data_IF_672179445897
#
_entry.id   IF_672179445897
#
_cell.length_a   1.000
_cell.length_b   1.000
_cell.length_c   1.000
_cell.angle_alpha   90.00
_cell.angle_beta   90.00
_cell.angle_gamma   90.00
#
_symmetry.space_group_name_H-M   'P 1'
#
loop_
_entity.id
_entity.type
_entity.pdbx_description
1 polymer ?
#
# COMPACT_ATOMS: atom_id res chain seq x y z
N UNK A 1 0.99 16.05 -13.95
CA UNK A 1 1.23 14.02 -14.21
C UNK A 1 1.32 13.68 -12.65
N UNK A 2 1.09 13.43 -11.51
CA UNK A 2 1.93 12.88 -10.81
C UNK A 2 2.13 11.73 -10.82
N UNK A 3 3.98 11.34 -10.47
CA UNK A 3 4.79 10.31 -10.56
C UNK A 3 4.96 9.27 -9.51
N UNK A 4 4.60 8.23 -9.61
CA UNK A 4 5.09 7.18 -8.77
C UNK A 4 6.40 7.35 -8.28
N UNK A 5 6.68 7.79 -6.93
CA UNK A 5 7.89 7.71 -6.76
C UNK A 5 8.07 6.07 -5.32
N UNK A 6 9.37 5.55 -5.62
CA UNK A 6 9.77 4.27 -5.40
C UNK A 6 11.02 4.89 -4.65
N UNK A 7 11.01 4.28 -3.32
CA UNK A 7 12.68 4.48 -2.13
C UNK A 7 12.96 3.14 -2.30
N UNK A 8 14.16 2.76 -3.19
CA UNK A 8 14.56 1.48 -2.68
C UNK A 8 15.92 1.00 -2.97
N UNK A 9 16.43 0.20 -2.52
CA UNK A 9 17.64 -0.07 -2.38
C UNK A 9 17.91 -1.55 -3.51
N UNK A 10 18.67 -1.74 -4.50
CA UNK A 10 18.39 -2.29 -5.77
C UNK A 10 18.78 -3.77 -5.13
N UNK A 11 19.57 -3.89 -4.67
CA UNK A 11 19.68 -5.24 -3.61
C UNK A 11 19.02 -6.07 -2.92
N UNK A 12 17.71 -5.34 -2.65
CA UNK A 12 16.88 -5.45 -1.66
C UNK A 12 15.99 -6.06 -2.21
N UNK A 13 15.66 -7.68 -2.13
CA UNK A 13 14.55 -8.65 -3.01
C UNK A 13 13.09 -7.81 -2.84
N UNK A 14 12.89 -6.79 -2.08
CA UNK A 14 11.31 -6.88 -1.56
C UNK A 14 11.52 -5.17 -2.51
N UNK A 15 12.74 -4.80 -2.52
CA UNK A 15 12.36 -3.32 -3.85
C UNK A 15 12.60 -3.96 -5.13
N UNK A 16 13.31 -5.27 -5.58
CA UNK A 16 13.46 -5.83 -6.29
C UNK A 16 11.54 -6.10 -7.03
N UNK A 17 10.83 -6.98 -6.07
CA UNK A 17 9.38 -7.70 -6.32
C UNK A 17 8.17 -6.26 -6.78
N UNK A 18 8.90 -4.98 -6.13
CA UNK A 18 7.91 -4.14 -6.57
C UNK A 18 8.27 -3.22 -8.02
N UNK A 19 9.73 -3.13 -8.42
CA UNK A 19 9.93 -3.14 -9.28
C UNK A 19 9.77 -4.13 -10.88
N UNK A 20 9.54 -5.29 -10.60
CA UNK A 20 9.33 -6.22 -11.74
C UNK A 20 7.46 -6.00 -11.65
N UNK A 21 7.08 -5.87 -10.66
CA UNK A 21 5.53 -5.36 -10.78
C UNK A 21 5.22 -4.25 -11.66
N UNK A 22 5.83 -3.00 -11.17
CA UNK A 22 5.47 -2.57 -11.92
C UNK A 22 6.27 -2.29 -13.62
N UNK A 23 7.17 -2.36 -13.81
CA UNK A 23 7.82 -3.06 -15.27
C UNK A 23 6.93 -3.87 -15.56
N UNK A 24 6.29 -5.24 -15.08
CA UNK A 24 5.32 -5.94 -15.88
C UNK A 24 4.24 -5.28 -16.40
N UNK A 25 3.58 -4.21 -15.67
CA UNK A 25 2.53 -3.44 -16.18
C UNK A 25 2.34 -2.25 -16.33
N UNK A 26 4.20 -2.01 -17.42
CA UNK A 26 4.37 -0.74 -18.12
C UNK A 26 3.58 0.63 -17.32
N UNK A 27 3.72 0.63 -15.66
CA UNK A 27 3.30 2.02 -14.88
C UNK A 27 4.42 2.83 -14.94
N UNK A 28 4.94 4.20 -15.01
CA UNK A 28 5.87 4.41 -15.08
C UNK A 28 6.10 4.97 -13.66
N UNK A 29 7.17 5.20 -13.23
CA UNK A 29 7.74 5.47 -11.78
C UNK A 29 9.31 6.26 -11.90
N UNK A 30 9.11 7.23 -10.67
CA UNK A 30 10.67 7.47 -10.37
C UNK A 30 10.93 6.88 -9.31
N UNK A 31 12.44 6.04 -9.24
CA UNK A 31 13.38 5.44 -8.62
C UNK A 31 14.09 6.24 -7.99
N UNK A 32 13.97 5.99 -6.46
CA UNK A 32 15.41 6.85 -5.46
C UNK A 32 15.78 5.76 -5.32
N UNK A 33 17.30 5.26 -5.41
CA UNK A 33 18.37 4.52 -4.41
C UNK A 33 18.76 5.58 -3.06
N UNK A 34 18.31 4.76 -1.91
CA UNK A 34 18.55 4.70 -0.92
C UNK A 34 19.84 4.01 -0.44
N UNK A 35 20.68 5.04 0.28
CA UNK A 35 22.01 4.36 0.91
C UNK A 35 21.29 3.75 1.90
N UNK A 36 21.24 2.60 2.87
CA UNK A 36 20.89 1.95 3.99
C UNK A 36 21.89 2.36 5.18
N UNK A 37 23.20 2.85 5.09
CA UNK A 37 23.94 3.45 6.12
C UNK A 37 23.96 4.76 6.07
N UNK A 38 23.44 5.75 5.19
CA UNK A 38 22.94 7.03 5.07
C UNK A 38 21.20 7.57 5.14
N UNK A 39 20.59 7.23 5.21
CA UNK A 39 19.29 6.80 5.20
C UNK A 39 18.61 8.70 4.83
N UNK A 40 18.41 8.68 3.67
CA UNK A 40 17.44 9.81 3.35
C UNK A 40 16.87 10.40 4.14
N UNK A 41 16.55 12.04 4.11
CA UNK A 41 15.64 12.59 5.50
C UNK A 41 14.05 12.00 5.22
N UNK A 42 14.03 11.86 3.65
CA UNK A 42 12.77 11.20 3.22
C UNK A 42 12.47 9.83 3.73
N UNK A 43 13.31 9.27 3.72
CA UNK A 43 13.04 7.77 4.16
C UNK A 43 12.91 7.62 5.86
N UNK A 44 13.44 8.65 6.62
CA UNK A 44 13.42 8.61 7.35
C UNK A 44 12.54 8.96 8.09
N UNK A 45 11.56 10.16 7.24
CA UNK A 45 10.11 11.41 7.08
C UNK A 45 9.04 10.10 7.35
N UNK A 46 9.41 9.47 6.28
CA UNK A 46 8.08 8.02 5.28
C UNK A 46 8.37 7.24 6.73
N UNK A 47 9.32 7.15 6.94
CA UNK A 47 9.15 5.56 7.70
C UNK A 47 10.31 5.87 9.25
N UNK A 48 9.72 6.74 9.61
CA UNK A 48 10.19 6.73 11.30
C UNK A 48 10.95 5.76 12.17
N UNK A 49 9.72 4.93 12.12
CA UNK A 49 9.43 3.35 13.32
C UNK A 49 10.49 2.46 12.88
N UNK A 50 10.59 1.86 11.37
CA UNK A 50 11.46 1.06 10.82
C UNK A 50 12.51 1.26 9.92
N UNK A 51 12.76 2.32 9.92
CA UNK A 51 14.01 2.87 8.76
C UNK A 51 14.20 2.06 7.59
N UNK A 52 13.26 1.49 6.90
CA UNK A 52 13.44 0.18 6.22
C UNK A 52 12.91 0.84 4.57
N UNK A 53 13.27 -0.32 3.71
CA UNK A 53 12.53 0.08 2.28
C UNK A 53 12.08 -1.37 1.98
N UNK A 54 11.32 -1.40 0.67
CA UNK A 54 10.88 0.23 0.03
C UNK A 54 9.86 1.22 0.59
N UNK A 55 9.54 2.02 0.39
CA UNK A 55 8.50 3.44 1.06
C UNK A 55 8.09 3.73 0.26
N UNK A 56 6.37 2.97 0.19
CA UNK A 56 5.60 3.68 -0.61
C UNK A 56 4.60 4.83 0.08
N UNK A 57 3.74 5.24 -0.66
CA UNK A 57 2.85 6.51 0.23
C UNK A 57 2.06 5.13 1.32
N UNK A 58 1.53 3.98 0.83
CA UNK A 58 0.92 3.06 1.70
C UNK A 58 1.67 3.38 2.88
N UNK A 59 3.30 2.78 3.46
CA UNK A 59 3.53 3.21 4.48
C UNK A 59 3.62 4.27 5.43
N UNK A 60 3.54 5.42 4.66
CA UNK A 60 3.33 6.59 5.06
C UNK A 60 2.18 6.81 5.81
N UNK A 61 0.96 6.19 4.70
CA UNK A 61 -0.60 6.36 5.60
C UNK A 61 -0.30 5.41 6.72
N UNK A 62 -0.28 4.32 6.44
CA UNK A 62 -0.11 3.63 7.70
C UNK A 62 0.50 4.45 9.21
N UNK A 63 1.54 4.63 9.23
CA UNK A 63 2.41 5.26 10.22
C UNK A 63 2.32 6.77 10.80
N UNK A 64 1.62 7.31 9.32
CA UNK A 64 1.28 9.19 9.52
C UNK A 64 0.21 9.50 10.48
N UNK A 65 0.17 10.51 11.37
CA UNK A 65 -0.91 11.16 12.05
C UNK A 65 -1.38 12.40 11.68
N UNK A 66 -1.89 13.43 12.32
CA UNK A 66 -2.61 14.57 12.10
C UNK A 66 -2.07 14.91 10.65
N UNK A 67 -1.81 15.91 9.95
CA UNK A 67 -1.67 16.91 8.76
C UNK A 67 -0.29 15.85 7.72
N UNK A 68 -0.18 15.28 8.47
CA UNK A 68 0.71 14.12 7.76
C UNK A 68 -0.09 12.71 7.20
N UNK A 69 -1.09 12.77 8.14
CA UNK A 69 -1.84 11.70 7.69
C UNK A 69 -2.64 11.99 6.32
N UNK A 70 -3.08 12.99 6.08
CA UNK A 70 -4.03 13.87 5.18
C UNK A 70 -3.30 13.70 4.26
N UNK A 71 -2.34 14.36 3.83
CA UNK A 71 -1.11 14.33 2.91
C UNK A 71 -0.77 12.84 2.50
N UNK A 72 -0.49 11.91 3.24
CA UNK A 72 -0.45 10.59 2.74
C UNK A 72 -1.30 9.97 2.36
N UNK A 73 -2.56 9.89 2.76
CA UNK A 73 -4.18 10.19 2.24
C UNK A 73 -3.84 10.17 0.79
N UNK A 74 -4.07 11.68 0.62
CA UNK A 74 -4.09 12.16 -0.67
C UNK A 74 -2.82 11.40 -1.78
N UNK A 75 -1.70 11.52 -1.65
CA UNK A 75 -0.54 11.07 -2.05
C UNK A 75 -1.03 9.38 -2.68
N UNK A 76 -1.64 8.38 -1.50
CA UNK A 76 -1.57 7.06 -1.53
C UNK A 76 -2.86 7.03 -3.01
N UNK A 77 -4.09 7.96 -2.28
CA UNK A 77 -4.97 7.99 -3.87
C UNK A 77 -4.73 8.21 -4.83
N UNK A 78 -3.69 9.67 -5.06
CA UNK A 78 -3.46 9.26 -6.83
C UNK A 78 -2.37 8.46 -7.43
N UNK A 79 -1.71 7.68 -6.44
CA UNK A 79 -1.19 6.45 -6.42
C UNK A 79 -1.69 5.35 -6.46
N UNK A 80 -3.01 5.12 -6.19
CA UNK A 80 -3.61 3.94 -6.63
C UNK A 80 -4.83 4.65 -7.63
N UNK A 81 -5.29 6.12 -7.99
CA UNK A 81 -5.76 6.37 -9.85
C UNK A 81 -4.83 5.72 -10.69
N UNK A 82 -3.47 5.78 -10.55
CA UNK A 82 -2.58 5.60 -11.60
C UNK A 82 -2.52 3.90 -11.55
N UNK A 83 -2.55 2.90 -10.48
CA UNK A 83 -2.49 1.52 -10.51
C UNK A 83 -4.17 1.05 -10.97
N UNK A 84 -5.51 1.92 -10.86
CA UNK A 84 -6.20 1.07 -11.27
C UNK A 84 -6.09 1.64 -12.98
N UNK A 85 -5.57 2.87 -13.24
CA UNK A 85 -5.96 2.95 -14.99
C UNK A 85 -5.04 1.99 -15.83
N UNK A 86 -3.78 2.10 -14.99
CA UNK A 86 -2.84 1.70 -15.99
C UNK A 86 -2.43 0.51 -15.73
N UNK A 87 -2.16 -0.14 -14.05
CA UNK A 87 -2.15 -1.01 -14.09
C UNK A 87 -3.25 -2.59 -13.92
N UNK A 88 -4.29 -2.41 -12.86
CA UNK A 88 -5.38 -3.22 -13.30
C UNK A 88 -6.08 -3.30 -14.71
N UNK A 89 -6.76 -2.22 -15.10
CA UNK A 89 -7.25 -1.72 -16.13
C UNK A 89 -8.70 -2.50 -15.59
N UNK A 90 -9.18 -2.99 -16.58
CA UNK A 90 -10.65 -3.66 -16.96
C UNK A 90 -10.42 -5.56 -16.12
N UNK A 91 -9.08 -5.52 -15.53
CA UNK A 91 -8.94 -6.76 -15.31
C UNK A 91 -9.56 -7.19 -14.33
N UNK A 92 -10.33 -8.30 -13.77
CA UNK A 92 -10.85 -8.81 -12.47
C UNK A 92 -9.03 -9.09 -11.25
N UNK A 93 -8.22 -9.29 -11.93
CA UNK A 93 -7.03 -9.46 -10.84
C UNK A 93 -5.77 -8.73 -11.55
N UNK A 94 -4.65 -8.54 -11.37
CA UNK A 94 -3.55 -8.10 -11.77
C UNK A 94 -3.41 -9.28 -12.67
N UNK A 95 -3.25 -10.67 -11.87
CA UNK A 95 -3.08 -11.62 -13.38
C UNK A 95 -3.82 -12.17 -14.63
N UNK A 96 -5.07 -10.87 -14.63
CA UNK A 96 -6.04 -11.17 -15.50
C UNK A 96 -7.18 -11.74 -14.74
N UNK A 97 -7.42 -13.13 -15.09
CA UNK A 97 -8.28 -14.44 -14.50
C UNK A 97 -8.31 -14.51 -13.03
N UNK A 98 -7.01 -15.13 -13.10
CA UNK A 98 -6.31 -15.18 -11.56
C UNK A 98 -5.32 -14.21 -10.82
N UNK A 99 -5.04 -14.69 -9.89
CA UNK A 99 -3.93 -14.18 -9.09
C UNK A 99 -2.71 -14.00 -9.42
N UNK A 100 -2.33 -13.28 -9.50
CA UNK A 100 -0.25 -13.63 -9.56
C UNK A 100 0.60 -12.56 -8.38
N UNK A 101 2.22 -12.63 -8.75
CA UNK A 101 2.92 -11.89 -7.94
C UNK A 101 2.32 -10.56 -7.71
N UNK A 102 1.81 -9.54 -8.56
CA UNK A 102 1.44 -8.44 -8.14
C UNK A 102 -0.19 -8.19 -7.39
N UNK A 103 -0.77 -9.34 -7.13
CA UNK A 103 -1.67 -9.32 -6.60
C UNK A 103 -1.42 -9.50 -5.28
N UNK A 104 -0.38 -10.58 -4.93
CA UNK A 104 0.21 -10.96 -3.97
C UNK A 104 0.83 -9.57 -3.42
N UNK A 105 1.36 -9.26 -3.69
CA UNK A 105 2.30 -7.63 -3.65
C UNK A 105 1.57 -6.54 -2.61
N UNK A 106 0.27 -6.43 -3.52
CA UNK A 106 -0.70 -5.86 -3.26
C UNK A 106 -1.66 -6.27 -1.68
N UNK A 107 -1.81 -7.83 -1.87
CA UNK A 107 -2.74 -8.05 -0.88
C UNK A 107 -3.19 -7.37 0.30
N UNK A 108 -2.12 -6.63 1.01
CA UNK A 108 -2.06 -5.74 2.20
C UNK A 108 -3.58 -4.78 1.72
N UNK A 109 -3.34 -4.19 0.65
CA UNK A 109 -4.19 -3.39 0.41
C UNK A 109 -5.78 -3.74 0.57
N UNK A 110 -6.16 -5.30 0.08
CA UNK A 110 -7.12 -6.16 0.12
C UNK A 110 -7.66 -6.37 1.52
N UNK A 111 -7.34 -6.50 2.45
CA UNK A 111 -7.65 -7.00 4.27
C UNK A 111 -7.24 -5.90 5.06
N UNK A 112 -5.85 -5.00 4.97
CA UNK A 112 -5.45 -4.46 6.20
C UNK A 112 -5.38 -2.87 5.55
N UNK A 113 -6.28 -2.25 4.81
CA UNK A 113 -6.40 -0.67 4.37
C UNK A 113 -7.73 -0.71 5.02
N UNK A 114 -9.11 -1.51 5.00
CA UNK A 114 -10.41 -1.19 5.34
C UNK A 114 -10.40 -0.60 7.00
N UNK A 115 -9.58 -1.75 7.52
CA UNK A 115 -9.57 -1.45 9.51
C UNK A 115 -8.51 -0.04 9.53
N UNK A 116 -7.30 0.27 9.01
CA UNK A 116 -7.06 1.54 9.25
C UNK A 116 -7.83 2.53 8.76
N UNK A 117 -8.20 2.47 7.85
CA UNK A 117 -9.37 3.86 7.24
C UNK A 117 -10.22 4.05 8.43
N UNK A 118 -10.63 2.98 8.84
CA UNK A 118 -11.76 3.54 10.14
C UNK A 118 -10.89 3.65 11.44
N UNK A 119 -10.15 2.89 12.05
CA UNK A 119 -9.61 3.60 12.97
C UNK A 119 -8.44 4.80 12.83
N UNK A 120 -8.50 5.43 12.06
CA UNK A 120 -7.66 7.04 11.89
C UNK A 120 -8.95 7.65 11.18
N UNK A 121 -10.17 7.31 10.68
CA UNK A 121 -10.98 8.23 10.40
C UNK A 121 -10.84 8.45 8.95
N UNK A 122 -10.07 7.92 8.03
CA UNK A 122 -9.91 8.59 6.54
C UNK A 122 -10.34 7.41 5.55
N UNK A 123 -10.76 7.99 4.36
CA UNK A 123 -11.02 7.00 3.54
C UNK A 123 -10.37 7.17 2.20
N UNK A 124 -9.38 6.25 1.69
CA UNK A 124 -9.04 6.15 0.46
C UNK A 124 -9.77 5.33 -0.45
N UNK A 125 -9.90 3.82 -0.57
CA UNK A 125 -10.21 3.29 -0.85
C UNK A 125 -11.70 3.04 -1.10
N UNK A 126 -12.59 4.04 -1.85
CA UNK A 126 -13.76 4.19 -2.25
C UNK A 126 -14.01 3.73 -3.40
N UNK A 127 -15.45 3.16 -3.71
CA UNK A 127 -16.34 2.56 -4.75
C UNK A 127 -16.39 3.98 -5.63
N UNK A 128 -16.69 5.15 -5.41
CA UNK A 128 -16.39 6.16 -6.14
C UNK A 128 -15.31 6.86 -6.98
N UNK A 129 -14.53 6.49 -6.24
CA UNK A 129 -13.10 7.11 -7.02
C UNK A 129 -12.19 5.94 -7.26
N UNK A 130 -11.93 4.95 -6.94
CA UNK A 130 -11.57 3.53 -7.09
C UNK A 130 -12.51 2.89 -7.15
N UNK A 131 -13.34 2.51 -8.33
CA UNK A 131 -14.43 1.15 -8.61
C UNK A 131 -13.60 0.04 -9.08
N UNK A 132 -12.85 -0.05 -9.44
CA UNK A 132 -11.84 -1.66 -10.05
C UNK A 132 -10.81 -1.75 -9.13
N UNK A 133 -10.41 -1.33 -8.76
CA UNK A 133 -9.46 -1.52 -6.95
C UNK A 133 -10.30 -1.88 -5.92
N UNK A 134 -11.56 -1.37 -5.71
CA UNK A 134 -12.32 -1.86 -4.98
C UNK A 134 -13.06 -3.05 -5.33
N UNK A 135 -13.73 -3.41 -6.24
CA UNK A 135 -13.74 -4.68 -6.72
C UNK A 135 -12.94 -5.56 -6.40
N UNK A 136 -11.48 -5.14 -6.97
CA UNK A 136 -10.19 -6.29 -6.89
C UNK A 136 -10.36 -6.76 -5.38
N UNK A 137 -9.89 -5.30 -4.24
CA UNK A 137 -10.04 -5.85 -3.21
C UNK A 137 -11.06 -6.79 -2.59
N UNK A 138 -12.23 -6.88 -2.69
CA UNK A 138 -13.15 -7.90 -2.57
C UNK A 138 -13.33 -8.95 -2.98
N UNK A 139 -12.58 -9.37 -4.53
CA UNK A 139 -12.56 -10.26 -5.24
C UNK A 139 -11.47 -10.86 -4.39
N UNK A 140 -9.91 -10.61 -4.21
CA UNK A 140 -9.24 -11.30 -3.30
C UNK A 140 -9.86 -11.77 -2.16
N UNK A 141 -10.47 -11.10 -1.36
CA UNK A 141 -11.05 -11.30 0.01
C UNK A 141 -11.85 -12.84 -0.10
N UNK A 142 -12.51 -12.75 -1.39
CA UNK A 142 -13.04 -14.31 -1.91
C UNK A 142 -12.47 -14.86 -1.93
N UNK A 143 -11.38 -15.16 -2.13
CA UNK A 143 -10.30 -16.79 -2.43
C UNK A 143 -10.19 -17.10 -1.01
N UNK A 144 -10.66 -18.63 -1.30
CA UNK A 144 -10.06 -19.33 0.09
C UNK A 144 -8.92 -19.33 0.40
N UNK A 145 -8.10 -19.39 -0.24
CA UNK A 145 -6.31 -18.84 0.16
C UNK A 145 -6.06 -17.34 0.93
N UNK A 146 -7.11 -16.62 0.83
CA UNK A 146 -6.44 -15.44 1.15
C UNK A 146 -7.80 -15.76 2.51
N UNK A 147 -8.77 -16.13 2.46
CA UNK A 147 -10.24 -16.32 3.74
C UNK A 147 -9.27 -16.87 4.84
N UNK A 148 -8.53 -17.89 4.43
CA UNK A 148 -7.76 -19.15 5.27
C UNK A 148 -6.61 -18.73 5.78
N UNK A 149 -6.22 -17.65 5.73
CA UNK A 149 -4.69 -17.13 5.87
C UNK A 149 -4.96 -15.60 6.46
N UNK A 150 -6.20 -14.82 6.53
CA UNK A 150 -6.10 -13.56 7.22
C UNK A 150 -6.55 -13.84 8.63
N UNK A 151 -6.16 -12.61 9.21
CA UNK A 151 -7.23 -12.76 10.48
C UNK A 151 -8.11 -12.09 10.31
N UNK A 152 -9.08 -12.63 10.87
CA UNK A 152 -10.50 -11.74 10.98
C UNK A 152 -10.46 -9.79 11.59
N UNK A 153 -11.38 -9.84 10.80
CA UNK A 153 -11.78 -7.94 10.64
C UNK A 153 -11.61 -7.96 12.02
N UNK A 154 -12.59 -8.22 12.80
CA UNK A 154 -12.77 -7.45 14.22
C UNK A 154 -11.13 -7.44 15.08
N UNK A 155 -10.45 -8.50 14.65
CA UNK A 155 -9.33 -8.55 15.35
C UNK A 155 -8.09 -8.03 14.72
N UNK A 156 -8.18 -7.69 13.55
CA UNK A 156 -7.27 -6.77 12.68
C UNK A 156 -7.57 -5.62 13.13
N UNK A 157 -8.73 -5.53 12.95
CA UNK A 157 -9.44 -3.60 13.83
C UNK A 157 -8.92 -3.19 15.18
N UNK A 158 -9.21 -4.19 16.06
CA UNK A 158 -8.26 -4.24 17.28
C UNK A 158 -6.83 -3.80 17.30
N UNK A 159 -6.19 -4.94 16.81
CA UNK A 159 -4.73 -4.52 16.61
C UNK A 159 -4.12 -3.68 15.85
N UNK A 160 -4.98 -2.90 15.13
CA UNK A 160 -4.73 -1.18 14.22
C UNK A 160 -4.82 -0.51 15.31
N UNK A 161 -6.10 -0.58 15.88
CA UNK A 161 -6.72 0.57 17.11
C UNK A 161 -5.33 0.43 18.46
N UNK A 162 -5.48 -0.80 18.86
CA UNK A 162 -4.30 -0.66 19.61
C UNK A 162 -2.75 -0.50 19.73
N UNK A 163 -2.24 -0.67 18.45
CA UNK A 163 -0.83 -0.44 18.08
C UNK A 163 -0.64 1.28 17.45
N UNK A 164 -1.88 2.26 17.21
CA UNK A 164 -1.92 3.53 17.28
C UNK A 164 -2.27 3.71 18.47
N UNK A 165 -2.97 3.29 19.57
CA UNK A 165 -2.67 4.28 20.95
C UNK A 165 -1.55 3.77 22.01
N UNK A 166 -1.14 2.63 21.39
CA UNK A 166 0.31 2.87 22.07
C UNK A 166 1.34 4.00 21.00
N UNK A 167 1.26 4.25 20.64
CA UNK A 167 2.35 5.16 19.98
C UNK A 167 1.69 6.51 20.36
N UNK A 168 0.84 6.88 20.04
CA UNK A 168 0.50 7.78 21.05
C UNK A 168 0.59 8.20 22.32
N UNK A 169 0.92 7.67 23.32
CA UNK A 169 0.96 7.68 24.67
C UNK A 169 3.02 7.72 24.93
N UNK A 170 3.82 7.17 24.01
CA UNK A 170 5.21 7.61 24.08
C UNK A 170 5.47 8.72 22.98
#
# INVERSE_FOLDING_TARGET
MAEVKLYGFRPSPFSQRIIWALKLKGVEYEYIEEDLSNKSESLLKYNPVHKKIPVAALAAFYHGSGEELKKAAKELLESLKILEEQGLGDKKFFGGESINLVDISYGALGYWLEPVEEAKGVKVLEPSTLPRLHAWAKNLDQLPVVKENIPAYDKLLAFVTGSMNRLAKN
#
